data_IF_388352699496
#
_entry.id   IF_388352699496
#
_cell.length_a   1.000
_cell.length_b   1.000
_cell.length_c   1.000
_cell.angle_alpha   90.00
_cell.angle_beta   90.00
_cell.angle_gamma   90.00
#
_symmetry.space_group_name_H-M   'P 1'
#
loop_
_entity.id
_entity.type
_entity.pdbx_description
1 polymer ?
#
# COMPACT_ATOMS: atom_id res chain seq x y z
N UNK A 1 4.69 9.46 29.31
CA UNK A 1 4.79 9.08 27.87
C UNK A 1 4.85 7.44 27.84
N UNK A 2 3.73 7.11 26.79
CA UNK A 2 3.57 5.48 26.23
C UNK A 2 4.74 5.32 25.84
N UNK A 3 5.37 3.94 26.16
CA UNK A 3 6.38 3.82 24.78
C UNK A 3 6.04 3.34 23.60
N UNK A 4 6.77 4.24 22.95
CA UNK A 4 6.51 4.04 21.35
C UNK A 4 6.23 2.98 20.92
N UNK A 5 5.07 2.32 20.01
CA UNK A 5 5.58 0.78 19.48
C UNK A 5 6.04 0.41 18.75
N UNK A 6 6.35 -1.13 19.12
CA UNK A 6 7.70 -1.87 18.16
C UNK A 6 7.10 -1.08 16.83
N UNK A 7 6.62 -1.27 16.33
CA UNK A 7 6.28 -0.56 14.90
C UNK A 7 6.94 0.88 14.59
N UNK A 8 6.59 1.85 15.63
CA UNK A 8 6.87 3.02 15.43
C UNK A 8 8.44 3.26 15.53
N UNK A 9 9.23 2.28 16.79
CA UNK A 9 10.59 2.03 16.17
C UNK A 9 11.49 1.44 15.03
N UNK A 10 11.00 0.98 14.40
CA UNK A 10 11.26 0.02 13.35
C UNK A 10 11.05 0.91 12.45
N UNK A 11 10.02 1.75 12.40
CA UNK A 11 9.63 2.75 11.22
C UNK A 11 11.04 3.91 11.68
N UNK A 12 11.14 4.21 12.67
CA UNK A 12 12.22 5.14 13.31
C UNK A 12 13.67 4.94 12.29
N UNK A 13 13.81 3.15 12.76
CA UNK A 13 15.04 2.64 11.95
C UNK A 13 14.94 2.77 10.69
N UNK A 14 14.48 2.44 10.05
CA UNK A 14 14.38 2.56 8.59
C UNK A 14 14.73 4.21 7.83
N UNK A 15 14.07 5.27 8.67
CA UNK A 15 13.78 6.17 8.27
C UNK A 15 15.38 6.94 8.20
N UNK A 16 15.66 7.10 9.61
CA UNK A 16 17.61 6.53 9.85
C UNK A 16 17.88 5.82 8.93
N UNK A 17 18.04 4.90 8.57
CA UNK A 17 19.09 3.97 7.54
C UNK A 17 18.89 4.81 5.94
N UNK A 18 17.53 4.95 5.42
CA UNK A 18 17.14 5.36 4.22
C UNK A 18 17.79 7.03 3.87
N UNK A 19 17.53 7.43 5.34
CA UNK A 19 18.03 9.03 4.83
C UNK A 19 19.85 9.61 4.19
N UNK A 20 20.85 8.68 3.89
CA UNK A 20 21.61 8.40 3.44
C UNK A 20 21.61 8.52 2.03
N UNK A 21 20.45 7.87 1.41
CA UNK A 21 20.14 7.53 -0.18
C UNK A 21 18.63 7.92 -0.58
N UNK A 22 18.17 9.17 0.26
CA UNK A 22 16.61 9.98 -0.42
C UNK A 22 16.92 9.88 -1.53
N UNK A 23 16.28 9.96 -2.39
CA UNK A 23 16.01 10.39 -3.96
C UNK A 23 15.10 11.85 -4.26
N UNK A 24 15.50 12.07 -5.09
CA UNK A 24 14.93 13.15 -5.61
C UNK A 24 13.34 12.94 -6.17
N UNK A 25 11.90 13.70 -6.12
CA UNK A 25 10.62 12.91 -7.30
C UNK A 25 10.48 14.42 -7.26
N UNK A 26 10.09 14.82 -9.01
CA UNK A 26 9.62 16.11 -8.90
C UNK A 26 8.06 15.67 -9.41
N UNK A 27 7.19 16.49 -9.10
CA UNK A 27 6.07 15.55 -9.37
C UNK A 27 5.42 16.08 -10.57
N UNK A 28 6.02 17.27 -11.45
CA UNK A 28 5.32 17.34 -12.88
C UNK A 28 5.96 16.79 -13.80
N UNK A 29 7.42 15.94 -13.82
CA UNK A 29 8.52 15.28 -14.52
C UNK A 29 8.16 13.46 -13.91
N UNK A 30 8.01 13.35 -13.19
CA UNK A 30 8.12 11.87 -12.51
C UNK A 30 7.06 10.90 -12.56
N UNK A 31 6.92 9.88 -13.07
CA UNK A 31 5.85 9.02 -12.94
C UNK A 31 5.85 8.01 -12.74
N UNK A 32 5.70 7.82 -11.32
CA UNK A 32 5.21 6.29 -10.46
C UNK A 32 4.17 5.34 -10.23
N UNK A 33 4.01 4.31 -10.67
CA UNK A 33 3.15 3.38 -10.07
C UNK A 33 3.87 2.53 -8.87
N UNK A 34 2.85 2.08 -7.95
CA UNK A 34 3.09 1.16 -7.20
C UNK A 34 2.54 0.42 -7.06
N UNK A 35 2.49 -0.76 -6.14
CA UNK A 35 1.60 -2.24 -6.48
C UNK A 35 2.30 -2.77 -4.95
N UNK A 36 1.14 -3.24 -4.43
CA UNK A 36 1.81 -4.09 -3.30
C UNK A 36 1.19 -5.29 -3.01
N UNK A 37 1.40 -6.53 -2.08
CA UNK A 37 0.69 -7.71 -2.05
C UNK A 37 0.11 -8.16 -3.09
N UNK A 38 0.80 -8.93 -3.57
CA UNK A 38 0.38 -9.71 -5.06
C UNK A 38 0.40 -10.93 -4.34
N UNK A 39 1.27 -11.44 -3.32
CA UNK A 39 1.27 -12.61 -2.76
C UNK A 39 0.96 -14.30 -3.87
N UNK A 40 2.06 -14.06 -4.93
CA UNK A 40 2.52 -14.60 -5.84
C UNK A 40 2.24 -16.20 -5.45
N UNK A 41 1.54 -17.25 -5.89
CA UNK A 41 1.28 -18.33 -4.81
C UNK A 41 2.07 -19.29 -6.34
N UNK A 42 1.87 -20.84 -6.25
CA UNK A 42 2.54 -21.89 -7.15
C UNK A 42 1.34 -22.57 -8.07
N UNK A 43 0.32 -21.07 -8.61
CA UNK A 43 -0.73 -21.81 -9.09
C UNK A 43 -1.97 -22.75 -8.66
N UNK A 44 -1.76 -22.77 -7.40
CA UNK A 44 -2.81 -23.88 -6.39
C UNK A 44 -4.01 -23.30 -5.99
N UNK A 45 -4.94 -23.73 -5.27
CA UNK A 45 -6.00 -23.69 -4.89
C UNK A 45 -6.09 -22.31 -3.76
N UNK A 46 -4.31 -22.44 -3.22
CA UNK A 46 -4.67 -21.16 -2.24
C UNK A 46 -3.59 -19.51 -2.75
N UNK A 47 -3.55 -19.50 -4.17
CA UNK A 47 -3.11 -18.23 -4.99
C UNK A 47 -4.07 -17.89 -5.72
N UNK A 48 -4.41 -16.48 -4.47
CA UNK A 48 -5.57 -15.55 -4.95
C UNK A 48 -5.27 -14.80 -5.68
N UNK A 49 -3.67 -14.72 -6.12
CA UNK A 49 -3.02 -13.97 -7.43
C UNK A 49 -3.44 -14.21 -9.15
N UNK A 50 -4.30 -15.61 -9.16
CA UNK A 50 -4.33 -15.73 -9.89
C UNK A 50 -5.48 -15.39 -10.76
N UNK A 51 -6.21 -15.36 -10.10
CA UNK A 51 -7.41 -14.58 -10.85
C UNK A 51 -7.28 -13.14 -11.18
N UNK A 52 -6.30 -12.32 -10.47
CA UNK A 52 -5.77 -11.10 -10.53
C UNK A 52 -4.88 -11.05 -11.65
N UNK A 53 -4.13 -11.77 -11.83
CA UNK A 53 -3.13 -12.05 -12.95
C UNK A 53 -3.21 -10.89 -14.22
N UNK A 54 -4.24 -11.46 -15.26
CA UNK A 54 -4.65 -10.76 -16.02
C UNK A 54 -4.71 -9.16 -16.22
N UNK A 55 -5.36 -8.80 -15.09
CA UNK A 55 -5.50 -7.53 -14.37
C UNK A 55 -4.17 -6.54 -14.42
N UNK A 56 -3.10 -7.18 -13.83
CA UNK A 56 -2.11 -7.08 -13.81
C UNK A 56 -0.82 -6.99 -14.44
N UNK A 57 -1.46 -7.90 -15.59
CA UNK A 57 -0.34 -7.67 -17.04
C UNK A 57 -1.09 -6.74 -18.16
N UNK A 58 -1.93 -6.27 -17.91
CA UNK A 58 -2.82 -5.37 -18.63
C UNK A 58 -2.78 -4.25 -18.14
N UNK A 59 -2.10 -4.15 -16.53
CA UNK A 59 -1.95 -2.55 -15.82
C UNK A 59 -0.17 -2.29 -16.58
N UNK A 60 0.49 -3.63 -16.09
CA UNK A 60 2.02 -2.80 -16.63
C UNK A 60 2.00 -3.25 -18.14
N UNK A 61 1.31 -3.10 -19.03
CA UNK A 61 1.16 -2.97 -20.53
C UNK A 61 0.84 -1.63 -20.81
N UNK A 62 0.15 -0.97 -20.24
CA UNK A 62 -0.14 0.49 -19.88
C UNK A 62 0.40 1.54 -19.30
N UNK A 63 1.19 1.08 -18.03
CA UNK A 63 2.18 1.89 -17.44
C UNK A 63 3.57 1.55 -18.50
N UNK A 64 4.01 0.76 -18.62
CA UNK A 64 5.23 0.81 -19.44
C UNK A 64 5.24 1.69 -20.97
N UNK A 65 3.82 1.90 -21.27
CA UNK A 65 3.37 2.66 -22.77
C UNK A 65 3.63 3.78 -22.69
N UNK A 66 2.74 4.73 -20.87
CA UNK A 66 3.03 5.83 -20.31
C UNK A 66 3.82 6.52 -20.37
N UNK A 67 5.18 5.47 -20.09
CA UNK A 67 6.57 5.75 -19.61
C UNK A 67 6.76 6.32 -17.64
N UNK A 68 6.14 5.36 -17.36
CA UNK A 68 5.86 5.01 -15.78
C UNK A 68 7.34 4.39 -15.18
N UNK A 69 7.57 4.36 -14.38
CA UNK A 69 7.89 3.60 -13.61
C UNK A 69 7.65 2.87 -12.55
N UNK A 70 7.67 1.16 -12.36
CA UNK A 70 7.53 0.64 -11.67
C UNK A 70 8.03 0.47 -10.00
N UNK A 71 7.16 0.42 -8.60
CA UNK A 71 7.62 -0.31 -7.90
C UNK A 71 7.18 -0.92 -7.12
N UNK A 72 7.37 -2.07 -6.59
CA UNK A 72 6.69 -3.41 -6.50
C UNK A 72 6.57 -3.18 -4.63
N UNK A 73 5.79 -2.67 -4.46
CA UNK A 73 6.10 -2.28 -2.27
C UNK A 73 5.76 -3.52 -1.64
N UNK A 74 6.71 -4.46 -1.56
CA UNK A 74 6.36 -5.54 -0.86
C UNK A 74 5.01 -6.96 -1.12
N UNK A 75 5.68 -8.20 -0.21
CA UNK A 75 4.48 -8.82 -0.72
C UNK A 75 4.17 -9.54 -2.03
N UNK A 76 5.22 -9.91 -2.90
CA UNK A 76 5.11 -10.00 -4.76
C UNK A 76 4.72 -11.39 -4.15
N UNK A 77 5.73 -12.17 -3.53
CA UNK A 77 5.64 -13.54 -3.69
C UNK A 77 5.37 -14.19 -2.12
N UNK A 78 4.26 -15.19 -2.38
CA UNK A 78 3.87 -15.65 -1.09
C UNK A 78 4.96 -17.04 -0.32
N UNK A 79 6.02 -16.19 -0.10
CA UNK A 79 7.33 -17.52 0.05
C UNK A 79 7.15 -17.91 1.58
N UNK A 80 6.31 -17.78 2.29
CA UNK A 80 5.95 -18.27 3.82
C UNK A 80 5.23 -19.84 3.54
N UNK A 81 4.77 -19.87 2.69
CA UNK A 81 3.89 -21.31 2.04
C UNK A 81 4.57 -21.58 0.50
N UNK A 82 5.20 -21.10 0.22
CA UNK A 82 5.71 -21.68 -1.11
C UNK A 82 7.37 -21.64 -1.33
N UNK A 83 8.07 -22.45 -2.21
CA UNK A 83 9.11 -22.46 -2.45
C UNK A 83 9.70 -21.66 -3.14
N UNK A 84 10.76 -20.52 -3.37
CA UNK A 84 10.99 -19.42 -4.33
C UNK A 84 10.88 -20.25 -6.03
N UNK A 85 11.52 -21.18 -6.03
CA UNK A 85 11.51 -21.33 -7.40
C UNK A 85 10.30 -21.77 -8.21
N UNK A 86 9.14 -22.86 -7.90
CA UNK A 86 8.30 -22.95 -7.66
C UNK A 86 7.26 -21.86 -8.41
N UNK A 87 7.24 -20.66 -7.44
CA UNK A 87 6.72 -19.45 -7.30
C UNK A 87 6.87 -18.87 -8.12
N UNK A 88 8.50 -18.60 -8.74
CA UNK A 88 9.29 -17.58 -9.22
C UNK A 88 8.85 -18.20 -11.20
N UNK A 89 8.86 -19.63 -11.35
CA UNK A 89 8.42 -20.30 -12.42
C UNK A 89 7.03 -20.22 -13.09
N UNK A 90 6.31 -20.07 -11.97
CA UNK A 90 4.49 -20.18 -12.59
C UNK A 90 4.50 -18.67 -12.91
N UNK A 91 5.32 -17.76 -12.31
CA UNK A 91 4.62 -16.62 -12.75
C UNK A 91 5.97 -15.84 -13.46
N UNK A 92 6.60 -16.65 -14.20
CA UNK A 92 7.56 -16.21 -14.92
C UNK A 92 6.98 -14.94 -15.86
N UNK A 93 5.94 -15.24 -16.49
CA UNK A 93 5.14 -14.43 -17.57
C UNK A 93 5.50 -12.43 -16.81
N UNK A 94 4.91 -13.02 -15.34
CA UNK A 94 4.52 -11.40 -14.82
C UNK A 94 5.78 -10.76 -14.80
N UNK A 95 6.85 -11.75 -14.38
CA UNK A 95 8.55 -11.34 -14.11
C UNK A 95 8.78 -10.75 -15.05
N UNK A 96 8.81 -11.50 -16.38
CA UNK A 96 9.25 -11.03 -17.76
C UNK A 96 8.51 -9.70 -18.48
N UNK A 97 7.03 -9.11 -17.62
CA UNK A 97 6.50 -8.13 -17.93
C UNK A 97 7.12 -7.00 -17.28
N UNK A 98 7.24 -7.12 -15.78
CA UNK A 98 7.94 -6.54 -14.88
C UNK A 98 9.45 -6.18 -15.54
N UNK A 99 9.86 -7.15 -15.76
CA UNK A 99 11.53 -6.80 -16.20
C UNK A 99 11.59 -5.73 -17.71
N UNK A 100 10.33 -5.67 -18.11
CA UNK A 100 10.44 -4.41 -19.58
C UNK A 100 10.58 -2.80 -18.69
N UNK A 101 10.36 -2.85 -17.15
CA UNK A 101 10.35 -1.63 -16.96
C UNK A 101 12.54 -1.37 -16.26
N UNK A 102 13.46 -2.08 -16.34
CA UNK A 102 14.39 -2.49 -16.29
C UNK A 102 15.32 -1.34 -17.25
N UNK A 103 16.53 -0.53 -17.21
CA UNK A 103 17.27 -1.00 -15.73
C UNK A 103 16.62 0.33 -14.62
N UNK A 104 16.20 1.30 -15.33
CA UNK A 104 15.96 2.47 -14.43
C UNK A 104 14.76 2.59 -13.97
N UNK A 105 13.90 2.02 -13.85
CA UNK A 105 12.25 2.34 -13.95
C UNK A 105 11.75 0.62 -13.33
N UNK A 106 12.25 0.21 -12.81
CA UNK A 106 11.83 -0.62 -11.71
C UNK A 106 12.14 -0.72 -10.26
N UNK A 107 12.00 -0.99 -9.50
CA UNK A 107 12.50 -1.18 -8.05
C UNK A 107 11.37 -2.31 -7.40
N UNK A 108 11.94 -2.69 -6.31
CA UNK A 108 11.23 -3.94 -5.43
C UNK A 108 11.50 -3.19 -4.19
N UNK A 109 10.47 -3.62 -3.08
CA UNK A 109 10.65 -3.34 -1.86
C UNK A 109 10.34 -4.73 -1.51
N UNK A 110 11.02 -5.26 -0.26
CA UNK A 110 10.74 -6.75 0.59
C UNK A 110 9.52 -6.18 1.57
N UNK A 111 8.52 -7.02 1.54
CA UNK A 111 7.68 -7.44 2.52
C UNK A 111 7.55 -8.75 3.31
N UNK A 112 6.90 -9.24 4.21
CA UNK A 112 6.97 -9.95 4.93
C UNK A 112 6.88 -11.43 4.53
N UNK A 113 6.17 -11.67 3.37
CA UNK A 113 5.98 -12.90 2.97
C UNK A 113 7.08 -13.29 1.95
N UNK A 114 7.52 -12.25 1.72
CA UNK A 114 8.69 -12.47 0.79
C UNK A 114 10.30 -11.68 1.01
N UNK A 115 10.20 -12.05 2.50
CA UNK A 115 11.30 -11.81 3.28
C UNK A 115 12.99 -12.73 3.07
N UNK A 116 12.42 -13.34 2.13
CA UNK A 116 13.70 -13.96 1.94
C UNK A 116 14.97 -12.68 0.51
N UNK A 117 13.91 -12.04 0.31
CA UNK A 117 14.43 -10.78 -0.57
C UNK A 117 15.64 -9.55 0.42
N UNK A 118 15.13 -9.71 1.77
CA UNK A 118 16.35 -9.21 2.46
C UNK A 118 17.28 -9.63 2.38
N UNK A 119 17.70 -10.49 1.95
CA UNK A 119 18.98 -11.14 1.69
C UNK A 119 19.48 -10.57 0.55
N UNK A 120 20.98 -9.75 0.25
CA UNK A 120 21.10 -9.84 -1.25
C UNK A 120 21.82 -10.84 -2.02
N UNK A 121 22.17 -12.08 -0.89
CA UNK A 121 22.86 -13.46 -2.00
C UNK A 121 21.42 -14.05 -2.09
N UNK A 122 20.13 -13.91 -1.85
CA UNK A 122 19.24 -14.40 -2.07
C UNK A 122 18.38 -13.83 -3.40
N UNK A 123 18.64 -12.46 -3.69
CA UNK A 123 17.96 -12.04 -4.72
C UNK A 123 19.27 -12.22 -5.68
N UNK A 124 20.64 -11.85 -5.89
CA UNK A 124 21.30 -12.21 -6.50
C UNK A 124 21.58 -13.82 -7.50
N UNK A 125 20.94 -14.64 -6.40
CA UNK A 125 21.10 -15.49 -7.01
C UNK A 125 19.68 -16.36 -7.59
N UNK A 126 18.53 -15.58 -7.11
CA UNK A 126 17.23 -15.72 -7.90
C UNK A 126 16.50 -15.03 -8.86
N UNK A 127 16.69 -13.41 -8.42
CA UNK A 127 15.74 -12.86 -9.61
C UNK A 127 16.97 -12.15 -10.70
N UNK A 128 17.73 -12.09 -10.39
CA UNK A 128 18.94 -11.45 -11.82
C UNK A 128 18.64 -12.66 -13.21
N UNK A 129 18.24 -14.09 -13.07
CA UNK A 129 18.14 -14.45 -14.45
C UNK A 129 16.92 -14.04 -14.97
N UNK A 130 15.40 -13.93 -14.40
CA UNK A 130 14.33 -13.72 -14.63
C UNK A 130 13.99 -11.87 -14.75
N UNK A 131 14.70 -11.22 -14.03
CA UNK A 131 14.28 -9.65 -13.50
C UNK A 131 15.67 -9.04 -14.41
N UNK A 132 16.67 -9.18 -14.18
CA UNK A 132 18.22 -8.84 -14.88
C UNK A 132 18.57 -7.90 -13.31
N UNK A 133 19.52 -7.09 -13.68
CA UNK A 133 20.09 -6.37 -12.10
C UNK A 133 19.21 -6.04 -11.52
N UNK A 134 18.41 -6.24 -10.45
CA UNK A 134 17.22 -5.74 -9.61
C UNK A 134 17.68 -5.21 -8.68
N UNK A 135 16.91 -4.05 -7.59
CA UNK A 135 17.07 -3.65 -6.98
C UNK A 135 16.10 -4.07 -5.89
N UNK A 136 16.02 -4.68 -5.09
CA UNK A 136 15.36 -4.77 -3.54
C UNK A 136 15.70 -3.78 -2.56
N UNK A 137 14.60 -3.28 -1.88
CA UNK A 137 15.42 -2.49 -0.88
C UNK A 137 14.32 -2.71 0.07
N UNK A 138 14.55 -2.22 1.24
CA UNK A 138 14.21 -2.42 2.50
C UNK A 138 12.84 -1.25 2.74
N UNK A 139 12.70 -0.43 2.08
CA UNK A 139 11.98 1.42 1.64
C UNK A 139 12.97 2.04 0.49
N UNK A 140 11.57 2.94 0.51
CA UNK A 140 12.59 4.15 -0.15
C UNK A 140 11.95 5.62 0.32
N UNK A 141 12.63 6.34 0.34
CA UNK A 141 12.71 7.70 0.87
C UNK A 141 13.02 8.75 0.00
N UNK A 142 11.83 9.56 -0.27
CA UNK A 142 11.91 10.85 -1.58
C UNK A 142 11.76 11.87 -0.80
N UNK A 143 12.94 12.99 -1.08
CA UNK A 143 12.68 14.46 -1.18
C UNK A 143 11.51 14.77 -2.22
N UNK A 144 10.46 15.32 -1.73
CA UNK A 144 9.20 15.81 -2.91
C UNK A 144 9.49 16.80 -3.02
N UNK A 145 9.57 17.58 -4.44
CA UNK A 145 10.06 18.82 -5.36
C UNK A 145 8.55 18.86 -5.84
N UNK A 146 8.39 20.25 -6.17
CA UNK A 146 7.86 20.82 -7.14
C UNK A 146 8.21 22.09 -7.82
N UNK A 147 8.31 22.36 -9.03
CA UNK A 147 9.02 23.40 -9.93
C UNK A 147 10.60 23.81 -9.00
N UNK A 148 11.48 23.21 -8.51
CA UNK A 148 12.41 23.45 -7.78
C UNK A 148 12.13 23.40 -6.28
N UNK A 149 11.35 23.34 -5.71
CA UNK A 149 10.40 23.76 -4.44
C UNK A 149 10.63 22.35 -3.43
N UNK A 150 11.05 21.97 -2.17
CA UNK A 150 10.98 21.00 -1.51
C UNK A 150 9.52 21.16 -0.64
N UNK A 151 8.38 20.31 -1.08
CA UNK A 151 7.24 20.39 -0.21
C UNK A 151 7.37 19.28 0.94
N UNK A 152 8.56 18.50 1.21
CA UNK A 152 8.57 17.38 2.11
C UNK A 152 9.17 16.13 1.53
N UNK A 153 8.89 15.08 2.46
CA UNK A 153 9.34 13.80 2.64
C UNK A 153 8.21 12.47 1.92
N UNK A 154 8.80 11.93 1.21
CA UNK A 154 7.91 10.75 0.86
C UNK A 154 8.50 9.74 1.47
N UNK A 155 8.06 9.10 2.01
CA UNK A 155 8.76 7.17 2.47
C UNK A 155 7.48 6.21 2.19
N UNK A 156 8.13 5.17 1.46
CA UNK A 156 7.44 4.32 1.04
C UNK A 156 8.28 2.77 1.70
N UNK A 157 6.97 1.76 2.38
CA UNK A 157 7.91 0.91 2.99
C UNK A 157 6.59 -0.28 2.58
N UNK A 158 6.81 -1.24 3.09
CA UNK A 158 5.19 -2.73 2.96
C UNK A 158 4.51 -2.16 3.77
N UNK A 159 5.22 -1.99 5.09
CA UNK A 159 4.29 -1.54 6.25
C UNK A 159 4.43 -2.39 7.43
N UNK A 160 5.08 -4.06 7.59
CA UNK A 160 5.40 -5.16 7.84
C UNK A 160 6.61 -4.74 9.34
N UNK A 161 7.25 -3.32 8.85
CA UNK A 161 8.02 -3.19 10.13
C UNK A 161 7.56 -2.96 11.38
N UNK A 162 8.32 -4.04 12.35
CA UNK A 162 7.93 -4.08 13.45
C UNK A 162 6.75 -4.68 13.94
N UNK A 163 6.21 -5.55 12.65
CA UNK A 163 5.19 -6.61 13.09
C UNK A 163 5.51 -8.09 13.02
N UNK A 164 6.63 -8.72 12.45
CA UNK A 164 7.02 -9.98 12.27
C UNK A 164 7.49 -9.89 14.08
N UNK A 165 7.67 -11.31 14.30
CA UNK A 165 7.33 -12.20 15.31
C UNK A 165 8.78 -12.53 16.11
N UNK A 166 9.79 -12.22 14.67
CA UNK A 166 11.13 -12.13 15.41
C UNK A 166 11.25 -10.64 15.33
N UNK A 167 11.04 -9.67 15.05
CA UNK A 167 11.52 -8.47 15.95
C UNK A 167 10.60 -8.93 17.07
N UNK A 168 9.21 -8.96 17.72
CA UNK A 168 9.14 -9.11 19.49
C UNK A 168 10.01 -10.32 19.80
N UNK A 169 10.22 -10.64 19.06
CA UNK A 169 11.62 -12.27 20.12
C UNK A 169 12.74 -11.69 20.50
N UNK A 170 13.29 -9.99 20.81
CA UNK A 170 14.46 -9.91 20.90
C UNK A 170 15.76 -10.77 21.45
N UNK A 171 15.31 -12.10 21.61
CA UNK A 171 16.32 -13.24 22.10
C UNK A 171 16.29 -14.09 21.26
N UNK A 172 15.59 -14.83 20.57
CA UNK A 172 15.80 -16.10 19.83
C UNK A 172 16.08 -15.53 18.22
N UNK A 173 17.12 -16.14 17.73
CA UNK A 173 17.65 -15.69 16.53
C UNK A 173 16.36 -15.58 15.29
N UNK A 174 16.35 -14.51 14.97
CA UNK A 174 15.22 -14.64 13.58
C UNK A 174 14.68 -15.52 12.57
N UNK A 175 16.34 -15.88 12.49
CA UNK A 175 15.95 -16.98 11.58
C UNK A 175 15.71 -18.59 11.82
N UNK A 176 15.54 -18.73 12.98
CA UNK A 176 14.99 -19.91 14.25
C UNK A 176 13.31 -19.66 13.81
N UNK A 177 12.81 -18.45 14.60
CA UNK A 177 11.65 -18.36 14.39
C UNK A 177 11.20 -18.35 13.06
N UNK A 178 11.42 -17.85 12.02
CA UNK A 178 11.20 -17.88 10.98
C UNK A 178 10.68 -19.00 10.41
N UNK A 179 11.75 -20.04 10.34
CA UNK A 179 12.19 -21.14 9.79
C UNK A 179 10.94 -22.16 11.03
N UNK A 180 11.02 -22.37 12.02
CA UNK A 180 9.67 -22.84 12.19
C UNK A 180 8.48 -22.70 12.47
N UNK A 181 8.24 -21.25 12.24
CA UNK A 181 6.97 -20.64 11.96
C UNK A 181 6.44 -20.58 10.42
N UNK A 182 7.66 -20.55 9.20
CA UNK A 182 7.15 -21.24 7.82
C UNK A 182 7.00 -22.23 7.57
N UNK A 183 7.65 -23.25 8.73
CA UNK A 183 7.39 -24.53 8.78
C UNK A 183 6.16 -25.41 9.16
N UNK A 184 6.01 -24.66 10.38
CA UNK A 184 4.38 -24.63 11.18
C UNK A 184 3.34 -24.14 10.00
N UNK A 185 3.28 -23.11 9.12
CA UNK A 185 2.13 -22.52 8.18
C UNK A 185 2.17 -23.54 7.01
N UNK A 186 3.69 -23.99 6.74
CA UNK A 186 3.24 -25.29 5.35
C UNK A 186 2.81 -26.29 6.07
N UNK A 187 2.81 -26.38 6.73
CA UNK A 187 1.92 -28.00 7.49
C UNK A 187 0.88 -27.87 7.99
N UNK A 188 0.35 -26.57 8.84
CA UNK A 188 -1.03 -26.76 9.52
C UNK A 188 -1.85 -25.52 8.13
N UNK A 189 -1.92 -24.90 6.98
CA UNK A 189 -2.19 -24.37 6.41
C UNK A 189 -3.00 -23.33 6.95
N UNK A 190 -2.53 -23.12 8.47
CA UNK A 190 -3.39 -22.11 9.38
C UNK A 190 -2.67 -20.78 9.17
N UNK A 191 -3.02 -19.86 8.34
CA UNK A 191 -2.59 -18.09 7.59
C UNK A 191 -2.13 -17.40 9.47
N UNK A 192 -1.25 -17.22 9.42
CA UNK A 192 -0.92 -16.29 10.46
C UNK A 192 -2.00 -15.27 10.29
N UNK A 193 -2.68 -15.09 11.70
CA UNK A 193 -3.30 -13.70 12.23
C UNK A 193 -2.44 -12.47 11.84
N UNK A 194 -1.57 -12.24 10.27
CA UNK A 194 -1.31 -11.52 9.92
C UNK A 194 -2.78 -10.29 10.08
N UNK A 195 -2.35 -9.24 10.48
CA UNK A 195 -3.31 -7.49 10.04
C UNK A 195 -4.54 -7.73 8.68
N UNK A 196 -3.88 -7.97 7.67
CA UNK A 196 -4.24 -8.92 6.53
C UNK A 196 -5.49 -9.68 6.79
N UNK A 197 -5.39 -10.13 7.50
CA UNK A 197 -6.78 -11.41 8.12
C UNK A 197 -7.75 -11.06 9.46
N UNK A 198 -7.01 -9.95 10.41
CA UNK A 198 -8.08 -9.86 11.38
C UNK A 198 -8.35 -8.27 10.85
N UNK A 199 -9.75 -8.06 11.70
CA UNK A 199 -10.09 -6.76 11.36
C UNK A 199 -9.65 -5.75 12.07
N UNK A 200 -9.79 -6.38 13.46
CA UNK A 200 -9.28 -5.18 14.45
C UNK A 200 -7.53 -5.00 14.64
N UNK A 201 -6.80 -6.02 14.13
CA UNK A 201 -5.33 -6.15 14.09
C UNK A 201 -5.00 -5.33 12.88
N UNK A 202 -5.62 -5.20 11.85
CA UNK A 202 -5.76 -4.06 10.95
C UNK A 202 -5.91 -2.87 11.13
N UNK A 203 -7.22 -2.64 11.76
CA UNK A 203 -7.00 -1.02 12.34
C UNK A 203 -6.31 -0.58 13.61
N UNK A 204 -5.48 -1.32 14.21
CA UNK A 204 -4.39 -1.19 14.93
C UNK A 204 -3.60 -0.61 14.09
N UNK A 205 -3.25 -1.64 13.26
CA UNK A 205 -1.76 -1.14 12.40
C UNK A 205 -1.69 0.25 11.29
N UNK A 206 -2.90 0.25 11.00
CA UNK A 206 -3.07 1.27 9.90
C UNK A 206 -3.00 2.71 11.07
N UNK A 207 -3.35 2.33 12.08
CA UNK A 207 -3.87 3.79 13.10
C UNK A 207 -2.13 4.25 13.25
N UNK A 208 -1.38 2.56 13.90
CA UNK A 208 -0.16 3.03 14.37
C UNK A 208 0.72 3.92 13.38
N UNK A 209 0.74 3.36 12.21
CA UNK A 209 1.05 4.09 10.59
C UNK A 209 0.49 5.35 10.58
N UNK A 210 -0.21 5.82 10.86
CA UNK A 210 -0.98 7.17 10.81
C UNK A 210 -0.17 7.99 11.81
N UNK A 211 -0.51 7.46 12.59
CA UNK A 211 -0.10 8.45 13.88
C UNK A 211 1.65 8.69 13.94
N UNK A 212 2.67 7.57 13.53
CA UNK A 212 3.78 7.76 13.38
C UNK A 212 3.64 8.87 12.30
N UNK A 213 3.67 8.95 11.31
CA UNK A 213 3.73 9.58 10.02
C UNK A 213 3.48 11.16 10.68
N UNK A 214 1.91 10.80 10.93
CA UNK A 214 1.59 12.25 11.87
C UNK A 214 2.27 12.71 12.55
N UNK A 215 3.38 12.41 13.20
CA UNK A 215 4.27 12.95 13.96
C UNK A 215 5.61 13.76 13.20
N UNK A 216 5.61 13.20 12.15
CA UNK A 216 6.71 13.91 11.45
C UNK A 216 6.53 15.03 10.51
N UNK A 217 7.16 15.72 10.49
CA UNK A 217 7.37 16.97 9.82
C UNK A 217 7.00 17.02 8.42
N UNK A 218 6.20 17.58 7.86
CA UNK A 218 5.75 17.55 6.44
C UNK A 218 6.51 15.95 5.63
N UNK A 219 5.09 15.18 5.99
CA UNK A 219 5.72 14.14 5.90
C UNK A 219 4.74 12.62 5.13
N UNK A 220 4.47 12.01 4.05
CA UNK A 220 3.80 11.05 3.64
C UNK A 220 4.55 10.02 3.80
N UNK A 221 3.43 9.25 3.72
CA UNK A 221 3.52 7.80 3.96
C UNK A 221 2.76 7.04 3.24
N UNK A 222 3.37 6.16 2.17
CA UNK A 222 3.02 4.66 1.45
C UNK A 222 3.03 3.60 1.88
N UNK A 223 1.96 2.78 2.19
CA UNK A 223 2.54 1.32 2.94
C UNK A 223 1.68 0.53 1.91
N UNK A 224 2.13 -0.62 1.94
CA UNK A 224 0.66 -1.74 1.74
C UNK A 224 0.45 -2.51 2.86
N UNK A 225 0.56 -3.83 2.90
CA UNK A 225 0.45 -4.68 4.07
C UNK A 225 -1.07 -5.27 4.62
N UNK A 226 -1.90 -3.93 4.77
CA UNK A 226 -3.12 -4.50 5.73
C UNK A 226 -4.43 -5.01 4.49
N UNK A 227 -3.82 -4.73 2.95
CA UNK A 227 -5.09 -5.21 2.07
C UNK A 227 -6.38 -4.35 1.61
N UNK A 228 -5.86 -3.24 2.45
CA UNK A 228 -6.91 -1.53 2.86
C UNK A 228 -6.45 -0.73 1.67
N UNK A 229 -7.27 -0.27 0.46
CA UNK A 229 -6.57 0.63 0.32
C UNK A 229 -6.80 1.99 0.80
N UNK A 230 -6.18 3.04 1.50
CA UNK A 230 -6.41 3.89 2.50
C UNK A 230 -5.97 5.07 1.80
N UNK A 231 -6.78 5.91 1.53
CA UNK A 231 -5.75 7.28 0.65
C UNK A 231 -6.39 8.69 1.14
N UNK A 232 -5.30 9.63 1.73
CA UNK A 232 -5.45 10.55 2.45
C UNK A 232 -6.06 10.58 3.72
N UNK A 233 -5.20 9.11 4.60
CA UNK A 233 -5.84 9.12 6.05
C UNK A 233 -6.85 8.17 5.96
N UNK A 234 -7.69 8.85 5.12
CA UNK A 234 -9.40 8.24 4.96
C UNK A 234 -9.53 6.54 4.51
N UNK A 235 -10.41 5.94 5.26
CA UNK A 235 -10.83 4.66 4.55
C UNK A 235 -11.89 5.34 3.22
N UNK A 236 -12.22 3.81 2.89
CA UNK A 236 -13.01 4.42 1.58
C UNK A 236 -14.47 4.28 1.57
N UNK A 237 -14.84 3.73 3.40
CA UNK A 237 -16.40 4.03 3.87
C UNK A 237 -16.04 5.69 4.53
N UNK A 238 -14.75 6.21 4.60
CA UNK A 238 -14.95 7.97 5.28
C UNK A 238 -15.16 9.00 3.98
N UNK A 239 -14.32 8.43 3.01
CA UNK A 239 -14.32 9.39 1.78
C UNK A 239 -15.62 9.19 0.83
N UNK A 240 -16.63 8.15 1.16
CA UNK A 240 -17.91 7.81 0.53
C UNK A 240 -18.84 8.71 1.19
N UNK A 241 -18.37 8.56 2.61
CA UNK A 241 -19.69 9.74 3.61
C UNK A 241 -19.14 10.58 3.72
N UNK A 242 -18.10 11.37 2.77
CA UNK A 242 -17.98 12.56 2.74
C UNK A 242 -18.05 13.15 1.37
N UNK A 243 -17.80 12.22 0.73
CA UNK A 243 -18.62 12.27 -0.86
C UNK A 243 -20.03 12.85 -0.58
N UNK A 244 -20.57 12.05 0.22
CA UNK A 244 -22.59 11.93 0.37
C UNK A 244 -22.56 13.59 0.97
N UNK A 245 -21.90 13.75 2.11
CA UNK A 245 -22.61 15.47 2.94
C UNK A 245 -21.97 16.15 1.72
N UNK A 246 -20.72 16.11 0.81
CA UNK A 246 -20.45 17.10 -0.05
C UNK A 246 -21.69 17.77 -0.96
N UNK A 247 -22.42 16.21 -1.44
CA UNK A 247 -23.35 15.91 -2.57
C UNK A 247 -24.74 16.51 -2.14
N UNK A 248 -25.19 16.19 -0.72
CA UNK A 248 -26.58 16.95 0.36
C UNK A 248 -25.88 18.28 0.33
N UNK A 249 -24.58 18.48 0.24
CA UNK A 249 -24.47 20.35 0.52
C UNK A 249 -25.10 21.24 -0.42
N UNK A 250 -25.27 20.27 -1.86
CA UNK A 250 -24.79 21.17 -2.87
C UNK A 250 -26.81 21.74 -3.15
N UNK A 251 -26.69 22.77 -3.36
CA UNK A 251 -28.07 23.48 -3.55
C UNK A 251 -28.88 23.38 -5.33
N UNK A 252 -27.66 22.67 -5.66
CA UNK A 252 -28.08 23.31 -7.41
C UNK A 252 -28.87 22.52 -7.86
N UNK A 253 -30.26 22.54 -8.36
CA UNK A 253 -31.60 22.06 -8.52
C UNK A 253 -31.49 21.15 -10.21
N UNK A 254 -30.81 21.70 -10.88
CA UNK A 254 -30.10 21.37 -12.65
C UNK A 254 -29.50 19.94 -12.55
N UNK A 255 -28.63 19.75 -11.63
CA UNK A 255 -27.96 18.63 -11.26
C UNK A 255 -28.72 17.43 -10.96
N UNK A 256 -29.46 17.55 -9.92
CA UNK A 256 -30.90 16.48 -9.14
C UNK A 256 -30.59 15.30 -9.64
N UNK A 257 -30.57 15.23 -11.05
CA UNK A 257 -30.74 13.57 -11.49
C UNK A 257 -29.84 12.83 -11.12
N UNK A 258 -28.53 13.53 -11.60
CA UNK A 258 -27.28 12.65 -11.89
C UNK A 258 -26.68 12.74 -10.08
N UNK A 259 -26.91 14.32 -8.94
CA UNK A 259 -26.36 13.54 -7.79
C UNK A 259 -27.41 12.59 -7.10
N UNK A 260 -28.51 12.34 -7.60
CA UNK A 260 -29.57 11.22 -6.67
C UNK A 260 -28.89 9.98 -7.41
N UNK A 261 -28.67 9.54 -8.79
CA UNK A 261 -27.75 8.37 -9.19
C UNK A 261 -26.63 8.13 -8.56
N UNK A 262 -25.38 9.14 -8.45
CA UNK A 262 -24.72 9.33 -7.56
C UNK A 262 -24.15 8.94 -6.02
N UNK A 263 -25.64 9.47 -5.53
CA UNK A 263 -25.77 9.02 -4.29
C UNK A 263 -26.07 8.01 -3.73
N UNK A 264 -27.26 7.16 -4.80
CA UNK A 264 -27.79 5.62 -4.23
C UNK A 264 -26.46 4.85 -4.67
N UNK A 265 -25.76 5.55 -5.80
CA UNK A 265 -24.44 3.80 -5.63
C UNK A 265 -23.63 4.12 -4.58
N UNK A 266 -23.21 5.43 -3.87
CA UNK A 266 -22.14 5.59 -2.87
C UNK A 266 -22.85 5.15 -1.39
N UNK A 267 -24.32 4.91 -1.48
CA UNK A 267 -25.02 4.19 -0.59
C UNK A 267 -25.27 2.77 -0.58
N UNK A 268 -24.90 2.17 -1.88
CA UNK A 268 -24.93 0.64 -2.05
C UNK A 268 -23.52 0.01 -2.01
N UNK A 269 -22.79 1.02 -2.04
CA UNK A 269 -21.18 1.10 -2.17
C UNK A 269 -20.66 0.87 -0.37
N UNK A 270 -21.13 1.82 0.23
CA UNK A 270 -21.25 2.13 1.58
C UNK A 270 -21.90 0.88 2.45
N UNK A 271 -23.23 0.54 2.15
CA UNK A 271 -23.39 -0.63 2.37
C UNK A 271 -22.72 -2.14 2.36
N UNK A 272 -22.02 -1.96 1.53
CA UNK A 272 -21.37 -2.96 1.10
C UNK A 272 -19.84 -3.31 2.03
N UNK A 273 -19.41 -2.44 1.81
CA UNK A 273 -18.36 -1.87 2.58
C UNK A 273 -18.80 -2.53 4.28
N UNK A 274 -19.70 -1.70 5.26
CA UNK A 274 -19.96 -1.64 6.38
C UNK A 274 -20.38 -3.45 6.46
N UNK A 275 -21.28 -3.98 5.77
CA UNK A 275 -21.43 -5.46 5.32
C UNK A 275 -20.59 -6.37 5.75
N UNK A 276 -19.11 -5.93 5.08
CA UNK A 276 -17.66 -6.60 5.01
C UNK A 276 -17.00 -6.07 6.49
N UNK A 277 -17.34 -4.85 7.03
CA UNK A 277 -16.31 -4.45 8.50
C UNK A 277 -17.05 -4.52 9.51
N UNK A 278 -18.54 -5.57 9.75
CA UNK A 278 -19.25 -5.43 10.33
C UNK A 278 -18.74 -7.04 11.65
N UNK A 279 -17.83 -7.52 11.10
CA UNK A 279 -16.91 -8.68 11.97
C UNK A 279 -15.89 -7.66 13.24
N UNK A 280 -15.96 -6.56 13.54
CA UNK A 280 -15.01 -6.03 13.89
C UNK A 280 -16.06 -5.05 14.99
N UNK A 281 -17.09 -4.99 15.78
CA UNK A 281 -17.87 -4.35 16.66
C UNK A 281 -17.10 -3.68 17.59
N UNK A 282 -15.50 -3.66 17.96
CA UNK A 282 -15.52 -3.28 19.17
C UNK A 282 -14.31 -2.30 19.24
N UNK A 283 -13.86 -1.42 18.30
CA UNK A 283 -13.39 0.20 18.32
C UNK A 283 -13.88 0.91 16.94
N UNK A 284 -13.86 1.76 18.11
CA UNK A 284 -14.96 3.01 17.13
C UNK A 284 -13.97 3.65 15.86
N UNK A 285 -14.34 3.53 14.79
CA UNK A 285 -13.44 4.56 13.88
C UNK A 285 -13.47 5.82 14.26
N UNK A 286 -14.03 6.50 14.77
CA UNK A 286 -14.27 7.67 15.30
C UNK A 286 -13.18 8.48 16.27
N UNK A 287 -12.88 7.61 16.87
CA UNK A 287 -11.40 7.97 17.95
C UNK A 287 -10.45 8.40 17.31
N UNK A 288 -10.01 8.23 16.26
CA UNK A 288 -8.65 8.71 15.61
C UNK A 288 -9.16 10.18 14.76
N UNK A 289 -8.51 11.68 15.05
CA UNK A 289 -8.97 12.89 14.51
C UNK A 289 -7.56 12.45 12.97
N UNK A 290 -8.21 11.90 11.99
CA UNK A 290 -7.32 11.26 10.74
C UNK A 290 -7.37 12.88 9.58
N UNK A 291 -7.62 13.82 10.50
CA UNK A 291 -7.77 15.17 9.37
C UNK A 291 -6.36 15.47 8.65
N UNK A 292 -5.16 14.60 9.15
CA UNK A 292 -3.90 14.87 8.52
C UNK A 292 -3.71 14.08 6.85
N UNK A 293 -3.25 14.34 5.68
CA UNK A 293 -3.33 13.62 4.63
C UNK A 293 -1.67 12.80 4.34
N UNK A 294 -1.61 12.21 5.66
CA UNK A 294 -0.10 11.98 5.55
C UNK A 294 -0.20 9.87 5.45
N UNK A 295 -1.05 9.66 5.03
CA UNK A 295 -0.70 8.39 5.36
C UNK A 295 -1.91 7.71 4.08
N UNK A 296 -1.17 7.01 3.13
CA UNK A 296 -1.67 6.33 1.83
C UNK A 296 -1.31 4.51 1.95
N UNK A 297 -2.10 3.81 1.64
CA UNK A 297 -2.33 2.46 1.16
C UNK A 297 -2.55 1.84 -0.16
N UNK A 298 -1.47 1.33 -0.73
CA UNK A 298 -1.54 1.03 -1.92
C UNK A 298 -2.94 -0.08 -2.45
N UNK A 299 -3.12 -0.82 -1.01
CA UNK A 299 -4.57 -1.42 -1.42
C UNK A 299 -3.81 -3.08 -1.60
N UNK A 300 -3.96 -3.81 -2.15
CA UNK A 300 -4.19 -5.52 -2.44
C UNK A 300 -4.22 -5.44 -4.25
N UNK A 301 -3.61 -7.26 -4.47
CA UNK A 301 -3.03 -6.88 -5.82
C UNK A 301 -3.67 -8.61 -6.44
N UNK A 302 -4.59 -9.10 -4.99
CA UNK A 302 -4.92 -10.41 -5.01
C UNK A 302 -6.58 -9.88 -4.25
N UNK A 303 -7.38 -9.50 -4.48
CA UNK A 303 -8.62 -9.54 -4.64
C UNK A 303 -9.36 -10.70 -4.97
N UNK A 304 -10.39 -10.94 -4.32
CA UNK A 304 -11.37 -12.38 -4.58
C UNK A 304 -11.93 -11.67 -5.90
N UNK A 305 -12.42 -10.86 -6.52
CA UNK A 305 -13.15 -10.06 -7.31
C UNK A 305 -12.16 -9.98 -8.65
N UNK A 306 -11.20 -10.73 -8.35
CA UNK A 306 -9.94 -10.17 -9.65
C UNK A 306 -9.85 -9.01 -9.95
N UNK A 307 -9.81 -8.10 -9.16
CA UNK A 307 -9.30 -6.71 -9.15
C UNK A 307 -8.22 -6.26 -8.60
N UNK A 308 -7.45 -5.14 -9.18
CA UNK A 308 -6.07 -4.89 -8.37
C UNK A 308 -5.91 -3.59 -8.57
N UNK A 309 -5.85 -2.97 -7.06
CA UNK A 309 -5.51 -1.25 -6.44
C UNK A 309 -4.09 -1.11 -6.47
N UNK A 310 -3.72 0.19 -6.99
CA UNK A 310 -2.44 0.86 -6.95
C UNK A 310 -2.25 2.58 -6.78
N UNK A 311 -1.49 2.83 -6.13
CA UNK A 311 -1.38 4.23 -5.85
C UNK A 311 -0.56 4.43 -7.67
N UNK A 312 -0.97 5.96 -8.24
CA UNK A 312 0.17 6.59 -9.19
C UNK A 312 0.50 8.01 -8.68
N UNK A 313 1.70 8.03 -9.04
CA UNK A 313 1.98 9.69 -8.60
C UNK A 313 2.70 9.94 -10.17
N UNK A 314 1.52 11.33 -10.52
CA UNK A 314 1.74 11.25 -11.96
C UNK A 314 0.93 12.71 -12.26
N UNK A 315 1.60 13.85 -12.73
CA UNK A 315 1.20 14.71 -13.25
C UNK A 315 0.30 15.79 -12.29
N UNK A 316 1.58 15.69 -11.34
CA UNK A 316 1.08 16.35 -9.85
C UNK A 316 0.20 16.15 -8.89
N UNK A 317 -0.58 15.00 -9.39
CA UNK A 317 -1.34 14.32 -8.13
C UNK A 317 -0.82 12.99 -7.60
N UNK A 318 -1.30 12.72 -6.99
CA UNK A 318 -1.66 11.47 -6.31
C UNK A 318 -2.73 10.55 -6.29
N UNK A 319 -3.18 9.38 -6.91
CA UNK A 319 -4.52 8.99 -7.45
C UNK A 319 -4.19 6.83 -6.64
N UNK A 320 -5.28 6.98 -6.44
CA UNK A 320 -5.93 5.40 -5.82
C UNK A 320 -6.33 5.33 -7.09
N UNK A 321 -5.88 4.19 -7.84
CA UNK A 321 -6.48 3.15 -8.97
C UNK A 321 -6.82 2.00 -8.76
N UNK A 322 -7.99 1.52 -9.45
CA UNK A 322 -8.25 0.15 -9.71
C UNK A 322 -8.15 -0.56 -11.07
N UNK A 323 -7.74 -1.71 -11.76
CA UNK A 323 -7.93 -2.22 -12.56
C UNK A 323 -8.89 -3.62 -12.48
N UNK A 324 -9.81 -3.21 -12.72
CA UNK A 324 -10.93 -4.68 -13.03
C UNK A 324 -10.84 -5.35 -14.41
N UNK A 325 -11.18 -6.59 -14.17
CA UNK A 325 -11.45 -7.59 -15.72
C UNK A 325 -13.23 -8.23 -15.58
N UNK A 326 -13.99 -6.99 -15.75
CA UNK A 326 -15.36 -7.23 -15.77
C UNK A 326 -15.64 -8.81 -16.75
N UNK A 327 -16.18 -9.77 -16.65
CA UNK A 327 -16.54 -10.30 -16.89
C UNK A 327 -15.68 -11.05 -18.57
N UNK A 328 -14.56 -11.33 -18.20
CA UNK A 328 -13.63 -11.85 -19.24
C UNK A 328 -13.14 -10.43 -20.12
N UNK A 329 -13.85 -9.29 -20.23
CA UNK A 329 -13.65 -8.29 -20.82
C UNK A 329 -12.06 -8.11 -21.01
N UNK A 330 -11.75 -7.00 -21.63
CA UNK A 330 -10.30 -6.49 -21.27
C UNK A 330 -9.73 -5.51 -20.17
N UNK A 331 -9.24 -5.51 -19.89
CA UNK A 331 -8.85 -4.77 -18.02
C UNK A 331 -9.22 -3.31 -18.19
N UNK A 332 -9.50 -3.02 -17.27
CA UNK A 332 -9.83 -1.26 -17.07
C UNK A 332 -9.74 -0.60 -16.11
N UNK A 333 -8.82 0.72 -16.37
CA UNK A 333 -8.06 1.08 -15.44
C UNK A 333 -9.26 2.55 -15.02
N UNK A 334 -9.41 2.04 -13.56
CA UNK A 334 -10.50 3.61 -13.06
C UNK A 334 -9.63 4.43 -11.62
N UNK A 335 -9.95 5.69 -11.73
CA UNK A 335 -9.64 6.32 -10.72
C UNK A 335 -10.63 6.12 -9.29
N UNK A 336 -10.29 5.52 -8.57
CA UNK A 336 -11.11 5.61 -7.07
C UNK A 336 -10.80 7.09 -6.42
N UNK A 337 -9.87 7.17 -5.89
CA UNK A 337 -9.69 8.68 -5.54
C UNK A 337 -8.63 9.51 -5.99
N UNK A 338 -8.38 10.99 -5.92
CA UNK A 338 -6.66 11.60 -6.55
C UNK A 338 -7.17 12.79 -5.29
N UNK A 339 -5.99 13.18 -5.36
CA UNK A 339 -5.50 14.82 -4.68
C UNK A 339 -4.15 15.21 -5.26
N UNK A 340 -3.96 16.37 -5.55
CA UNK A 340 -2.88 17.36 -5.89
C UNK A 340 -2.04 17.63 -4.36
N UNK A 341 -0.48 16.74 -4.90
CA UNK A 341 0.60 16.35 -4.38
C UNK A 341 0.43 17.74 -3.30
N UNK A 342 1.08 18.85 -3.90
CA UNK A 342 0.92 19.84 -3.21
C UNK A 342 0.03 20.05 -2.11
N UNK A 343 -1.23 20.47 -2.46
CA UNK A 343 -2.00 20.65 -1.34
C UNK A 343 -2.31 19.81 -0.13
N UNK A 344 -1.80 18.27 -0.55
CA UNK A 344 -1.64 17.35 0.46
C UNK A 344 0.06 17.61 1.21
N UNK A 345 0.63 18.26 0.55
CA UNK A 345 1.72 18.72 1.54
C UNK A 345 1.44 20.31 2.08
N UNK A 346 0.91 21.08 1.50
CA UNK A 346 0.27 22.18 2.15
C UNK A 346 -0.54 22.04 3.37
N UNK A 347 -1.62 21.58 3.77
CA UNK A 347 -2.22 20.23 4.70
C UNK A 347 -1.24 19.85 5.83
N UNK A 348 -0.70 19.51 5.10
CA UNK A 348 0.51 18.63 6.52
C UNK A 348 1.05 20.40 6.94
N UNK A 349 1.51 21.00 6.56
CA UNK A 349 1.95 22.45 6.99
C UNK A 349 1.09 23.48 7.69
N UNK A 350 -0.36 23.60 7.30
CA UNK A 350 -0.90 24.70 8.01
C UNK A 350 -1.65 23.73 9.38
N UNK A 351 -1.62 22.09 9.74
CA UNK A 351 -1.67 21.84 10.37
C UNK A 351 -0.68 21.72 11.85
N UNK A 352 0.49 21.74 11.10
CA UNK A 352 1.83 21.85 12.06
C UNK A 352 1.71 23.51 12.98
N UNK A 353 0.82 24.37 12.39
CA UNK A 353 1.02 25.98 13.15
C UNK A 353 -0.01 26.03 13.80
N UNK A 354 -1.00 25.43 13.93
CA UNK A 354 -2.20 24.96 14.79
C UNK A 354 -1.66 23.74 16.30
N UNK A 355 -0.57 25.10 17.02
CA UNK A 355 -0.75 23.65 18.07
C UNK A 355 -1.45 23.05 18.88
N UNK A 356 -1.41 22.43 19.76
CA UNK A 356 -2.65 21.86 20.87
C UNK A 356 -3.42 22.69 21.03
N UNK A 357 -4.81 21.98 20.88
CA UNK A 357 -6.20 22.95 20.75
C UNK A 357 -5.98 22.94 22.42
N UNK A 358 -6.56 23.98 23.17
CA UNK A 358 -6.17 23.76 24.75
C UNK A 358 -7.58 22.55 24.97
N UNK A 359 -7.63 21.62 25.92
CA UNK A 359 -8.64 21.16 25.99
C UNK A 359 -9.71 21.91 26.81
N UNK A 360 -10.61 22.30 26.88
CA UNK A 360 -11.52 23.23 27.47
C UNK A 360 -11.69 22.15 28.84
N UNK A 361 -11.55 22.74 29.89
CA UNK A 361 -11.96 21.82 31.18
C UNK A 361 -12.73 22.16 31.89
#
# INVERSE_FOLDING_TARGET
>A
MPSPSAIARALDGVLAELAATERPLDIERDRLVIFSDHHKGQRDGADDFAICEPAYLAALDSYLADGFALIVLGDAEELWENRVEPVLEAYANVLAAERRFQPDRYTRVWGNHDDEWEAPRRVDKHLPALLGPIRVVEGLRFAVTSKGERLGTLLMVHGHQGTLLSDRLAGVSKLVVRFLWRTVQRLTRKGSTTPATDACLRAEHDRTLYAWAGDQPSFVLIAGHTHRPVFSSKTHLQQIREEQRALQRMEDVAADLRRQARLAELRELEAKIQQQDEACASISEDDVDRSRPCYFNTGCCSFADSDITGIELVDGEIRLVKWETKHGGPARRAVLARAAVRSVYEALNDSADQGPRPTES
#
